data_IF_253742608868
#
_entry.id   IF_253742608868
#
_cell.length_a   1.000
_cell.length_b   1.000
_cell.length_c   1.000
_cell.angle_alpha   90.00
_cell.angle_beta   90.00
_cell.angle_gamma   90.00
#
_symmetry.space_group_name_H-M   'P 1'
#
loop_
_entity.id
_entity.type
_entity.pdbx_description
1 polymer ?
#
# COMPACT_ATOMS: atom_id res chain seq x y z
N UNK A 1 -2.62 60.94 -12.63
CA UNK A 1 -1.92 59.47 -12.19
C UNK A 1 -2.45 58.57 -12.06
N UNK A 2 -3.29 57.75 -12.92
CA UNK A 2 -3.99 56.44 -12.17
C UNK A 2 -2.54 55.40 -12.79
N UNK A 3 -2.11 54.91 -11.66
CA UNK A 3 -1.19 53.40 -12.39
C UNK A 3 -2.23 52.49 -12.11
N UNK A 4 -2.37 51.90 -13.18
CA UNK A 4 -3.17 50.26 -13.40
C UNK A 4 -2.24 49.36 -12.91
N UNK A 5 -2.05 49.03 -12.15
CA UNK A 5 -1.73 47.77 -11.40
C UNK A 5 -2.32 46.58 -12.85
N UNK A 6 -1.80 46.56 -14.10
CA UNK A 6 -2.38 45.25 -14.83
C UNK A 6 -1.78 44.17 -13.57
N UNK A 7 -2.75 43.44 -13.45
CA UNK A 7 -2.12 41.69 -12.74
C UNK A 7 -1.94 40.80 -14.18
N UNK A 8 -0.84 40.65 -13.94
CA UNK A 8 -0.21 39.46 -15.02
C UNK A 8 -1.28 38.31 -14.77
N UNK A 9 -1.43 38.44 -16.23
CA UNK A 9 -2.21 36.85 -15.89
C UNK A 9 -1.32 35.86 -15.94
N UNK A 10 -1.45 35.24 -14.71
CA UNK A 10 -0.54 34.01 -14.30
C UNK A 10 -0.78 32.58 -15.39
N UNK A 11 -0.03 32.23 -15.52
CA UNK A 11 0.49 31.24 -16.34
C UNK A 11 -0.17 29.85 -16.14
N UNK A 12 -0.62 28.93 -16.59
CA UNK A 12 -0.99 27.63 -16.51
C UNK A 12 0.15 26.62 -16.46
N UNK A 13 0.87 25.98 -15.97
CA UNK A 13 1.56 24.97 -16.51
C UNK A 13 1.20 23.63 -17.51
N UNK A 14 1.68 23.31 -18.59
CA UNK A 14 1.55 22.41 -19.65
C UNK A 14 2.09 21.18 -19.32
N UNK A 15 1.47 20.45 -19.06
CA UNK A 15 2.00 18.61 -19.20
C UNK A 15 1.66 18.02 -20.68
N UNK A 16 3.19 17.24 -20.82
CA UNK A 16 3.15 16.28 -21.76
C UNK A 16 3.39 14.94 -21.47
N UNK A 17 2.91 13.98 -21.28
CA UNK A 17 3.63 12.74 -20.84
C UNK A 17 3.46 11.71 -22.07
N UNK A 18 4.75 11.36 -22.24
CA UNK A 18 5.43 10.26 -23.43
C UNK A 18 5.47 8.59 -22.64
N UNK A 19 6.01 8.65 -21.96
CA UNK A 19 5.81 7.34 -21.01
C UNK A 19 4.94 7.18 -19.68
N UNK A 20 4.08 6.02 -19.56
CA UNK A 20 3.97 4.71 -20.39
C UNK A 20 3.08 5.84 -21.61
N UNK A 21 2.85 4.96 -22.35
CA UNK A 21 2.03 5.12 -23.48
C UNK A 21 0.64 4.67 -23.10
N UNK A 22 -0.42 4.96 -23.73
CA UNK A 22 -2.08 4.99 -23.18
C UNK A 22 -2.33 3.89 -23.86
N UNK A 23 -2.54 2.90 -22.60
CA UNK A 23 -3.02 1.34 -22.71
C UNK A 23 -1.53 0.60 -22.12
N UNK A 24 -0.77 0.76 -22.27
CA UNK A 24 0.42 0.02 -21.47
C UNK A 24 -0.15 -1.14 -20.49
N UNK A 25 0.27 -2.16 -20.62
CA UNK A 25 0.12 -3.30 -19.76
C UNK A 25 1.37 -3.74 -19.08
N UNK A 26 1.40 -3.22 -17.75
CA UNK A 26 2.18 -3.63 -16.72
C UNK A 26 1.95 -4.54 -15.48
N UNK A 27 2.50 -5.59 -14.93
CA UNK A 27 2.44 -6.67 -14.65
C UNK A 27 3.12 -6.30 -12.76
N UNK A 28 2.25 -6.61 -11.73
CA UNK A 28 3.19 -6.04 -10.53
C UNK A 28 3.83 -7.47 -10.07
N UNK A 29 4.73 -6.89 -9.69
CA UNK A 29 5.24 -5.85 -8.99
C UNK A 29 6.71 -5.47 -10.19
N UNK A 30 6.49 -4.28 -10.00
CA UNK A 30 7.68 -3.43 -11.22
C UNK A 30 7.82 -2.27 -11.28
N UNK A 31 8.51 -1.04 -11.50
CA UNK A 31 8.81 -0.29 -11.93
C UNK A 31 8.47 0.19 -12.98
N UNK A 32 7.22 1.76 -13.14
CA UNK A 32 7.13 1.94 -14.31
C UNK A 32 7.62 2.65 -14.61
N UNK A 33 7.98 2.98 -16.00
CA UNK A 33 9.20 4.35 -16.33
C UNK A 33 7.73 5.41 -16.43
N UNK A 34 8.11 6.74 -15.96
CA UNK A 34 7.90 7.65 -16.13
C UNK A 34 7.90 8.97 -16.98
N UNK A 35 7.97 9.07 -18.37
CA UNK A 35 8.57 10.01 -18.75
C UNK A 35 7.94 11.60 -19.63
N UNK A 36 8.19 12.84 -18.74
CA UNK A 36 6.98 13.62 -19.15
C UNK A 36 7.79 14.88 -19.01
N UNK A 37 6.82 15.72 -20.27
CA UNK A 37 7.65 17.26 -20.34
C UNK A 37 6.67 17.93 -19.74
N UNK A 38 6.92 19.22 -18.69
CA UNK A 38 6.26 20.02 -18.12
C UNK A 38 6.84 21.37 -18.35
N UNK A 39 6.19 22.71 -18.71
CA UNK A 39 6.54 23.86 -19.17
C UNK A 39 5.74 24.98 -18.50
N UNK A 40 6.29 25.41 -17.53
CA UNK A 40 5.79 26.79 -16.19
C UNK A 40 6.99 27.55 -16.42
N UNK A 41 6.75 29.26 -16.29
CA UNK A 41 7.62 30.21 -16.47
C UNK A 41 7.77 30.10 -14.97
N UNK A 42 7.15 29.76 -14.11
CA UNK A 42 6.70 29.97 -12.19
C UNK A 42 6.78 28.79 -11.99
N UNK A 43 6.99 27.54 -12.41
CA UNK A 43 7.28 25.91 -11.94
C UNK A 43 7.75 26.06 -11.10
N UNK A 44 7.08 25.10 -10.01
CA UNK A 44 6.95 25.32 -8.61
C UNK A 44 7.51 23.55 -7.97
N UNK A 45 6.16 23.03 -8.56
CA UNK A 45 6.42 21.45 -7.87
C UNK A 45 6.15 20.66 -8.94
N UNK A 46 6.47 19.56 -9.22
CA UNK A 46 5.89 18.48 -9.82
C UNK A 46 5.97 17.01 -9.10
N UNK A 47 4.43 16.73 -9.50
CA UNK A 47 3.97 15.29 -8.30
C UNK A 47 3.33 14.18 -9.23
N UNK A 48 4.05 12.91 -8.92
CA UNK A 48 3.46 11.86 -9.66
C UNK A 48 2.87 10.66 -8.87
N UNK A 49 1.71 10.33 -9.56
CA UNK A 49 0.64 9.54 -8.17
C UNK A 49 0.11 8.47 -9.22
N UNK A 50 0.02 7.14 -8.78
CA UNK A 50 -1.24 6.00 -9.24
C UNK A 50 -2.49 6.15 -8.67
N UNK A 51 -3.32 6.36 -9.52
CA UNK A 51 -4.51 6.81 -9.09
C UNK A 51 -5.83 5.48 -10.20
N UNK A 52 -6.55 5.24 -9.05
CA UNK A 52 -7.16 3.86 -9.80
C UNK A 52 -8.70 4.98 -10.55
N UNK A 53 -9.88 4.12 -11.02
CA UNK A 53 -10.38 4.46 -11.97
C UNK A 53 -11.54 5.77 -11.22
N UNK A 54 -11.66 5.97 -10.18
CA UNK A 54 -12.44 7.03 -9.17
C UNK A 54 -11.12 8.26 -8.83
N UNK A 55 -9.90 7.69 -9.59
CA UNK A 55 -8.93 9.54 -9.59
C UNK A 55 -8.35 9.45 -7.57
N UNK A 56 -8.78 7.80 -7.16
CA UNK A 56 -8.19 8.01 -5.90
C UNK A 56 -6.32 7.42 -6.47
N UNK A 57 -5.80 7.88 -5.05
CA UNK A 57 -4.24 7.95 -4.90
C UNK A 57 -4.69 6.22 -3.95
N UNK A 58 -3.65 5.45 -4.91
CA UNK A 58 -3.69 4.06 -4.71
C UNK A 58 -2.29 3.77 -4.26
N UNK A 59 -0.74 4.55 -3.98
CA UNK A 59 -0.04 4.38 -3.78
C UNK A 59 0.82 5.53 -3.32
N UNK A 60 2.04 5.88 -2.53
CA UNK A 60 2.92 6.87 -2.05
C UNK A 60 3.03 8.13 -3.31
N UNK A 61 2.84 9.39 -3.30
CA UNK A 61 3.60 9.69 -4.40
C UNK A 61 4.90 10.06 -4.76
N UNK A 62 5.41 10.32 -5.59
CA UNK A 62 6.71 10.77 -6.01
C UNK A 62 7.04 12.26 -6.45
N UNK A 63 8.07 12.84 -5.80
CA UNK A 63 8.05 14.63 -6.35
C UNK A 63 9.02 14.11 -6.55
N UNK A 64 9.40 15.29 -8.00
CA UNK A 64 10.09 15.56 -9.31
C UNK A 64 10.81 17.11 -8.45
N UNK A 65 11.97 16.98 -8.18
CA UNK A 65 12.72 17.88 -8.05
C UNK A 65 12.79 19.40 -9.29
N UNK A 66 12.49 20.33 -9.36
CA UNK A 66 11.71 21.01 -10.12
C UNK A 66 13.57 22.08 -10.46
N UNK A 67 14.36 22.24 -11.47
CA UNK A 67 15.77 22.74 -11.97
C UNK A 67 15.43 23.30 -13.09
N UNK A 68 13.95 23.40 -13.63
CA UNK A 68 13.97 24.85 -14.81
C UNK A 68 12.60 24.93 -14.88
N UNK A 69 12.52 26.15 -15.75
CA UNK A 69 10.58 26.34 -15.97
C UNK A 69 10.30 25.45 -17.21
N UNK A 70 11.36 24.54 -18.37
CA UNK A 70 10.82 23.79 -18.93
C UNK A 70 11.93 22.13 -18.78
N UNK A 71 10.75 21.88 -18.02
CA UNK A 71 11.47 20.36 -17.06
C UNK A 71 11.04 19.49 -18.14
N UNK A 72 12.03 18.65 -18.78
CA UNK A 72 11.80 17.14 -19.02
C UNK A 72 12.63 16.39 -18.06
N UNK A 73 11.60 15.44 -17.18
CA UNK A 73 12.47 14.63 -16.58
C UNK A 73 12.24 13.04 -16.86
N UNK A 74 12.60 12.22 -15.80
CA UNK A 74 12.55 10.56 -16.40
C UNK A 74 12.82 10.09 -14.79
N UNK A 75 11.27 9.40 -14.72
CA UNK A 75 11.55 8.42 -13.19
C UNK A 75 10.96 6.72 -13.40
N UNK A 76 11.37 6.05 -12.86
CA UNK A 76 11.03 4.47 -12.31
C UNK A 76 10.07 4.97 -11.25
N UNK A 77 8.58 4.88 -11.41
CA UNK A 77 7.63 4.68 -10.39
C UNK A 77 7.40 3.43 -10.06
N UNK A 78 7.78 2.86 -8.79
CA UNK A 78 7.99 1.82 -7.95
C UNK A 78 6.32 1.36 -7.96
N UNK A 79 5.75 0.14 -8.55
CA UNK A 79 4.14 -0.26 -8.04
C UNK A 79 4.55 -1.72 -7.51
N UNK A 80 4.85 -1.84 -6.39
CA UNK A 80 4.78 -3.03 -5.74
C UNK A 80 3.83 -3.16 -4.74
N UNK A 81 2.55 -2.66 -4.65
CA UNK A 81 1.48 -2.80 -4.12
C UNK A 81 1.03 -4.29 -4.22
N UNK A 82 0.73 -5.08 -3.41
CA UNK A 82 0.47 -6.71 -3.27
C UNK A 82 -0.75 -6.92 -3.60
N UNK A 83 -1.67 -5.91 -2.79
CA UNK A 83 -2.76 -5.39 -3.05
C UNK A 83 -3.68 -5.21 -4.15
N UNK A 84 -2.99 -4.26 -4.81
CA UNK A 84 -3.40 -3.92 -6.54
C UNK A 84 -3.96 -4.84 -7.12
N UNK A 85 -5.62 -4.72 -7.43
CA UNK A 85 -6.02 -5.44 -8.04
C UNK A 85 -5.68 -5.81 -9.86
N UNK A 86 -6.55 -6.27 -10.68
CA UNK A 86 -6.15 -6.23 -12.22
C UNK A 86 -7.20 -4.87 -12.30
N UNK A 87 -6.53 -4.58 -13.49
CA UNK A 87 -8.18 -3.39 -13.76
C UNK A 87 -6.78 -1.86 -14.44
N UNK A 88 -8.30 -1.23 -14.52
CA UNK A 88 -7.11 0.12 -15.40
C UNK A 88 -6.67 1.57 -13.88
N UNK A 89 -5.71 1.74 -14.68
CA UNK A 89 -5.09 2.83 -13.33
C UNK A 89 -4.70 3.84 -14.51
N UNK A 90 -4.25 5.22 -13.53
CA UNK A 90 -3.68 6.32 -14.14
C UNK A 90 -2.15 6.57 -13.48
N UNK A 91 -1.13 7.01 -14.24
CA UNK A 91 -0.21 7.39 -13.94
C UNK A 91 -0.82 8.84 -14.22
N UNK A 92 -0.65 9.66 -13.24
CA UNK A 92 -1.12 10.91 -12.80
C UNK A 92 0.21 11.95 -12.52
N UNK A 93 0.44 12.95 -13.11
CA UNK A 93 0.99 14.34 -13.01
C UNK A 93 0.55 15.19 -12.68
N UNK A 94 0.90 15.93 -11.62
CA UNK A 94 0.35 17.41 -10.82
C UNK A 94 1.33 18.21 -11.28
N UNK A 95 1.43 19.22 -11.68
CA UNK A 95 2.32 20.18 -12.07
C UNK A 95 1.90 21.73 -11.71
N UNK A 96 2.45 22.50 -10.65
CA UNK A 96 2.03 23.52 -10.05
C UNK A 96 2.88 24.86 -10.24
N UNK A 97 2.31 25.88 -10.13
CA UNK A 97 2.84 27.07 -9.97
C UNK A 97 2.82 27.89 -8.71
N UNK A 98 2.95 29.38 -8.28
CA UNK A 98 2.42 29.76 -7.20
C UNK A 98 1.03 29.95 -7.16
N UNK A 99 0.43 30.20 -8.55
CA UNK A 99 -1.28 30.67 -8.17
C UNK A 99 -1.99 29.19 -8.98
N UNK A 100 -1.28 28.69 -9.92
CA UNK A 100 -2.23 27.69 -10.89
C UNK A 100 -1.17 26.32 -10.21
N UNK A 101 -2.40 25.36 -10.72
CA UNK A 101 -2.07 23.71 -11.03
C UNK A 101 -3.05 23.28 -12.44
N UNK A 102 -2.22 22.56 -13.08
CA UNK A 102 -2.42 21.88 -13.84
C UNK A 102 -2.65 19.94 -13.61
N UNK A 103 -3.30 19.15 -14.30
CA UNK A 103 -2.89 17.98 -14.06
C UNK A 103 -3.00 16.93 -15.53
N UNK A 104 -1.66 16.12 -15.93
CA UNK A 104 -2.20 15.57 -16.78
C UNK A 104 -2.56 13.94 -16.37
N UNK A 105 -3.03 12.93 -17.22
CA UNK A 105 -3.14 11.12 -16.87
C UNK A 105 -2.78 10.64 -18.38
N UNK A 106 -2.15 9.27 -17.71
CA UNK A 106 -2.16 8.22 -18.89
C UNK A 106 -2.52 7.16 -18.27
N UNK A 107 -3.37 6.41 -18.97
CA UNK A 107 -3.85 5.09 -18.58
C UNK A 107 -3.31 4.40 -19.10
N UNK A 108 -2.91 3.19 -17.95
CA UNK A 108 -2.27 1.62 -18.06
C UNK A 108 -3.33 0.50 -17.28
N UNK A 109 -3.11 0.00 -17.84
CA UNK A 109 -3.76 -1.59 -17.36
C UNK A 109 -2.88 -2.63 -16.23
N UNK A 110 -3.14 -2.30 -15.08
CA UNK A 110 -2.48 -3.12 -14.17
C UNK A 110 -2.92 -4.86 -14.05
N UNK A 111 -1.97 -5.24 -14.15
CA UNK A 111 -2.41 -7.41 -13.68
C UNK A 111 -1.74 -7.27 -12.55
N UNK A 112 -2.39 -7.27 -11.64
CA UNK A 112 -2.33 -7.60 -10.33
C UNK A 112 -1.60 -8.94 -10.00
N UNK A 113 -0.85 -9.32 -8.80
CA UNK A 113 -0.27 -10.46 -8.24
C UNK A 113 -1.86 -11.18 -8.32
N UNK A 114 -1.84 -12.61 -8.38
CA UNK A 114 -2.89 -13.12 -8.09
C UNK A 114 -2.72 -13.47 -6.92
N UNK A 115 -3.49 -13.08 -5.95
CA UNK A 115 -3.43 -13.95 -4.37
C UNK A 115 -4.32 -15.13 -4.13
N UNK A 116 -3.10 -15.64 -4.19
CA UNK A 116 -3.43 -17.56 -4.09
C UNK A 116 -4.25 -17.68 -2.98
N UNK A 117 -5.05 -18.16 -2.63
CA UNK A 117 -5.78 -18.36 -1.52
C UNK A 117 -4.38 -19.95 -0.93
N UNK A 118 -4.34 -19.47 0.19
CA UNK A 118 -2.83 -20.37 1.33
C UNK A 118 -4.14 -21.34 1.87
N UNK A 119 -5.39 -20.80 2.30
CA UNK A 119 -6.03 -21.83 3.33
C UNK A 119 -6.41 -20.47 4.37
N UNK A 120 -7.24 -20.77 5.14
CA UNK A 120 -8.43 -20.54 5.98
C UNK A 120 -8.15 -21.58 7.67
N UNK A 121 -7.53 -20.27 8.97
CA UNK A 121 -7.45 -20.51 10.26
C UNK A 121 -8.74 -20.29 10.78
N UNK A 122 -9.15 -21.48 10.98
CA UNK A 122 -10.81 -21.43 12.24
C UNK A 122 -9.92 -21.73 13.66
N UNK A 123 -10.46 -21.07 14.53
CA UNK A 123 -9.54 -21.18 15.78
C UNK A 123 -11.28 -21.24 16.96
N UNK A 124 -10.67 -21.52 18.11
CA UNK A 124 -11.86 -21.88 18.29
C UNK A 124 -11.32 -21.71 20.30
N UNK A 125 -12.19 -21.64 21.29
CA UNK A 125 -11.53 -22.07 22.34
C UNK A 125 -12.31 -22.96 23.38
N UNK A 126 -11.41 -24.32 23.99
CA UNK A 126 -12.12 -24.98 24.58
C UNK A 126 -11.51 -25.10 26.06
N UNK A 127 -12.09 -24.40 26.71
CA UNK A 127 -12.11 -24.19 28.23
C UNK A 127 -10.41 -22.95 28.15
N UNK A 128 -9.70 -23.75 28.85
CA UNK A 128 -7.82 -22.89 28.93
C UNK A 128 -7.48 -22.85 27.68
N UNK A 129 -7.97 -23.86 26.53
CA UNK A 129 -7.21 -24.30 25.34
C UNK A 129 -7.69 -23.07 24.16
N UNK A 130 -6.70 -22.88 23.27
CA UNK A 130 -7.27 -22.48 22.30
C UNK A 130 -6.61 -23.64 20.90
N UNK A 131 -7.72 -24.16 20.36
CA UNK A 131 -7.19 -24.77 19.34
C UNK A 131 -7.46 -24.48 17.96
N UNK A 132 -6.67 -24.55 17.10
CA UNK A 132 -6.67 -23.85 15.76
C UNK A 132 -6.77 -25.37 14.23
N UNK A 133 -7.40 -25.24 13.71
CA UNK A 133 -7.39 -25.93 12.63
C UNK A 133 -6.71 -25.09 10.93
N UNK A 134 -5.88 -25.85 10.05
CA UNK A 134 -5.71 -25.00 9.28
C UNK A 134 -6.53 -25.81 8.50
N UNK A 135 -7.40 -24.99 7.00
CA UNK A 135 -8.26 -25.34 6.16
C UNK A 135 -7.01 -25.14 4.95
N UNK A 136 -6.99 -25.82 3.92
CA UNK A 136 -6.13 -25.51 3.00
C UNK A 136 -7.08 -25.49 1.46
N UNK A 137 -6.40 -24.75 0.59
CA UNK A 137 -7.02 -24.68 -0.28
C UNK A 137 -8.16 -25.50 -1.07
N UNK A 138 -7.58 -26.77 -0.62
CA UNK A 138 -8.44 -27.86 -0.92
C UNK A 138 -9.65 -28.32 -0.14
N UNK A 139 -9.52 -27.92 0.59
CA UNK A 139 -10.59 -28.28 2.20
C UNK A 139 -9.74 -29.28 2.79
N UNK A 140 -8.50 -29.98 2.88
CA UNK A 140 -8.22 -29.93 3.63
C UNK A 140 -7.50 -29.90 5.17
N UNK A 141 -7.87 -30.68 5.85
CA UNK A 141 -8.08 -29.82 7.50
C UNK A 141 -6.99 -30.32 8.32
N UNK A 142 -5.93 -29.59 8.87
CA UNK A 142 -5.10 -30.04 9.62
C UNK A 142 -5.38 -29.54 11.01
N UNK A 143 -5.55 -30.08 11.93
CA UNK A 143 -5.65 -29.57 13.43
C UNK A 143 -3.88 -29.29 13.87
N UNK A 144 -4.09 -28.09 14.38
CA UNK A 144 -2.84 -27.90 14.82
C UNK A 144 -2.68 -27.71 16.31
N UNK A 145 -1.24 -27.66 16.89
CA UNK A 145 -1.31 -28.01 18.64
C UNK A 145 -1.70 -26.91 19.53
N UNK A 146 -2.73 -27.39 20.19
CA UNK A 146 -3.27 -26.18 21.10
C UNK A 146 -2.57 -25.35 22.05
N UNK A 147 -2.88 -24.28 22.23
CA UNK A 147 -1.60 -23.22 23.57
C UNK A 147 -3.01 -23.11 24.32
N UNK A 148 -2.33 -23.68 25.16
CA UNK A 148 -3.01 -23.58 26.69
C UNK A 148 -2.70 -21.92 27.26
N UNK A 149 -3.87 -21.22 27.06
CA UNK A 149 -4.18 -19.63 27.14
C UNK A 149 -5.56 -19.05 26.78
N UNK A 150 -5.20 -18.56 27.60
CA UNK A 150 -6.65 -16.88 27.46
C UNK A 150 -6.35 -16.35 26.00
N UNK A 151 -6.96 -16.23 25.04
CA UNK A 151 -6.65 -15.54 23.90
C UNK A 151 -7.59 -13.93 24.23
N UNK A 152 -6.47 -13.20 23.84
CA UNK A 152 -7.58 -11.71 23.96
C UNK A 152 -7.61 -11.23 22.53
N UNK A 153 -6.64 -11.39 21.59
CA UNK A 153 -6.79 -11.12 20.04
C UNK A 153 -5.74 -12.10 19.55
N UNK A 154 -5.79 -11.74 17.86
CA UNK A 154 -5.40 -12.16 16.64
C UNK A 154 -5.32 -11.52 15.50
N UNK A 155 -4.23 -11.41 15.20
CA UNK A 155 -3.80 -10.87 13.74
C UNK A 155 -3.26 -12.06 12.70
N UNK A 156 -3.49 -11.66 11.62
CA UNK A 156 -3.29 -12.56 10.63
C UNK A 156 -2.21 -11.62 9.85
N UNK A 157 -1.09 -12.23 9.58
CA UNK A 157 -0.15 -11.58 8.61
C UNK A 157 -0.12 -12.14 7.24
N UNK A 158 -1.22 -11.88 6.23
CA UNK A 158 -1.30 -12.77 5.30
C UNK A 158 -0.21 -12.29 4.05
N UNK A 159 1.02 -11.64 3.97
CA UNK A 159 1.89 -11.35 3.59
C UNK A 159 3.26 -12.10 3.87
N UNK A 160 3.21 -12.59 5.26
CA UNK A 160 4.32 -13.21 5.88
C UNK A 160 4.04 -14.05 6.54
N UNK A 161 2.89 -15.18 6.23
CA UNK A 161 2.35 -16.24 6.80
C UNK A 161 2.50 -16.40 8.47
N UNK A 162 2.47 -15.46 8.93
CA UNK A 162 2.45 -15.12 10.47
C UNK A 162 1.16 -15.28 11.20
N UNK A 163 0.59 -15.55 12.12
CA UNK A 163 -0.31 -15.49 12.86
C UNK A 163 0.57 -15.05 14.24
N UNK A 164 -0.12 -13.64 14.88
CA UNK A 164 0.05 -12.84 15.81
C UNK A 164 -1.29 -13.19 16.97
N UNK A 165 -0.72 -13.75 18.16
CA UNK A 165 -1.56 -13.97 19.26
C UNK A 165 -1.33 -13.49 20.56
N UNK A 166 -1.92 -12.66 21.28
CA UNK A 166 -2.29 -11.97 22.24
C UNK A 166 -2.91 -12.79 23.35
N UNK A 167 -2.23 -13.37 24.62
CA UNK A 167 -2.68 -14.41 25.29
C UNK A 167 -2.50 -13.71 27.17
N UNK A 168 -3.36 -13.79 27.82
CA UNK A 168 -3.58 -13.91 28.83
C UNK A 168 -2.50 -13.95 30.41
N UNK A 169 -1.91 -15.50 29.92
CA UNK A 169 -1.53 -16.97 30.85
C UNK A 169 0.21 -16.19 31.26
N UNK A 170 0.39 -15.50 30.45
CA UNK A 170 2.06 -15.03 30.57
C UNK A 170 2.04 -13.38 30.17
N UNK A 171 1.22 -12.69 29.90
CA UNK A 171 1.35 -11.47 29.60
C UNK A 171 2.10 -11.47 28.48
N UNK A 172 1.85 -12.54 27.36
CA UNK A 172 2.91 -12.15 26.34
C UNK A 172 1.85 -11.86 25.10
N UNK A 173 2.45 -11.06 23.73
CA UNK A 173 2.43 -11.11 22.49
C UNK A 173 3.49 -12.47 22.19
N UNK A 174 2.42 -13.06 21.23
CA UNK A 174 3.55 -14.50 20.58
C UNK A 174 3.02 -14.31 19.09
N UNK A 175 4.04 -14.09 17.95
CA UNK A 175 3.75 -14.58 16.50
C UNK A 175 4.19 -15.88 16.33
N UNK A 176 3.69 -16.44 15.23
CA UNK A 176 3.83 -18.09 15.10
C UNK A 176 4.13 -18.26 13.56
N UNK A 177 4.54 -19.11 12.50
CA UNK A 177 4.48 -19.18 11.48
C UNK A 177 3.78 -20.12 11.29
N UNK A 178 2.54 -19.71 9.98
CA UNK A 178 1.37 -20.52 9.41
C UNK A 178 1.86 -22.10 9.85
N UNK A 179 3.06 -22.21 9.10
CA UNK A 179 3.26 -23.89 9.40
C UNK A 179 4.05 -24.81 10.20
N UNK A 180 4.16 -23.71 11.05
CA UNK A 180 5.07 -24.25 12.77
C UNK A 180 4.48 -23.21 13.94
N UNK A 181 3.32 -24.18 14.34
CA UNK A 181 2.96 -23.54 15.46
C UNK A 181 3.47 -24.05 17.03
N UNK A 182 4.29 -25.07 16.69
CA UNK A 182 5.10 -25.54 17.94
C UNK A 182 5.78 -24.79 19.11
N UNK A 183 6.25 -23.67 18.10
CA UNK A 183 6.91 -22.39 19.02
C UNK A 183 6.99 -21.20 18.16
N UNK A 184 6.96 -20.05 19.04
CA UNK A 184 6.57 -18.69 18.71
C UNK A 184 8.08 -18.71 18.14
N UNK A 185 7.75 -17.69 16.67
CA UNK A 185 9.00 -17.42 16.38
C UNK A 185 9.75 -16.01 16.73
N UNK A 186 8.04 -15.75 17.62
CA UNK A 186 9.07 -14.34 18.50
C UNK A 186 7.83 -13.88 19.62
N UNK A 187 8.39 -13.84 20.67
CA UNK A 187 7.54 -13.41 21.84
C UNK A 187 8.19 -12.04 22.88
N UNK A 188 6.58 -10.71 22.89
CA UNK A 188 6.99 -9.75 23.60
C UNK A 188 6.43 -9.83 25.10
N UNK A 189 6.95 -9.84 26.10
CA UNK A 189 6.42 -10.02 27.53
C UNK A 189 6.01 -8.51 27.69
N UNK A 190 4.94 -8.58 28.78
CA UNK A 190 4.47 -6.62 28.85
C UNK A 190 4.25 -6.69 30.58
N UNK A 191 4.89 -5.76 30.79
CA UNK A 191 4.84 -5.64 32.33
C UNK A 191 3.36 -4.74 32.55
N UNK A 192 2.68 -5.63 33.67
CA UNK A 192 1.14 -4.89 33.97
C UNK A 192 0.50 -6.03 33.88
N UNK A 193 -1.10 -5.68 34.50
CA UNK A 193 -1.85 -7.30 35.16
C UNK A 193 -2.79 -7.32 34.22
N UNK A 194 -3.22 -6.85 33.04
CA UNK A 194 -4.38 -6.82 32.22
C UNK A 194 -4.19 -6.18 31.03
N UNK A 195 -3.66 -6.77 29.73
CA UNK A 195 -4.05 -6.84 28.40
C UNK A 195 -5.75 -6.80 28.25
N UNK A 196 -6.14 -5.90 27.92
CA UNK A 196 -7.83 -5.72 27.87
C UNK A 196 -8.00 -5.60 26.18
N UNK A 197 -7.39 -5.22 25.45
CA UNK A 197 -7.78 -4.86 24.24
C UNK A 197 -6.43 -5.16 22.93
N UNK A 198 -6.09 -5.72 22.52
CA UNK A 198 -4.95 -5.43 21.14
C UNK A 198 -5.79 -5.40 19.86
N UNK A 199 -5.66 -4.25 19.55
CA UNK A 199 -6.06 -3.50 18.52
C UNK A 199 -4.75 -3.59 17.29
N UNK A 200 -4.73 -4.26 15.87
CA UNK A 200 -3.85 -4.62 15.39
C UNK A 200 -4.25 -3.51 14.37
N UNK A 201 -3.09 -2.89 13.53
CA UNK A 201 -2.98 -1.76 12.27
C UNK A 201 -2.57 -2.18 11.72
N UNK A 202 -1.92 -3.12 10.65
CA UNK A 202 -1.59 -3.35 9.52
C UNK A 202 -1.18 -1.91 8.67
N UNK A 203 -0.05 -1.59 8.21
CA UNK A 203 0.48 -0.32 7.31
C UNK A 203 1.20 -0.86 6.27
#
# INVERSE_FOLDING_TARGET
>A
LLWSCAKEESSIPVISIEDPTTGTVVYVPTDVLVKANVTDPELVSIRVDLVDESFRQVLPPQWVKVTSTNMEFQINYPIYGKELSTGDYYIKITAANSDNQATGFKKIALIGTPLNYKGLYAMGVLGTQIQWTQIDSTGGMTSLPPITSQLYGMAIHSGESQVSLATQQSNQLQTYFTGDHSNPEWTKSFIGSNLSIIQWVEH
#
